data_IF_989940838320
#
_entry.id   IF_989940838320
#
_cell.length_a   1.000
_cell.length_b   1.000
_cell.length_c   1.000
_cell.angle_alpha   90.00
_cell.angle_beta   90.00
_cell.angle_gamma   90.00
#
_symmetry.space_group_name_H-M   'P 1'
#
loop_
_entity.id
_entity.type
_entity.pdbx_description
1 polymer ?
#
# COMPACT_ATOMS: atom_id res chain seq x y z
N UNK A 1 -10.61 -14.65 13.46
CA UNK A 1 -10.90 -13.38 12.75
C UNK A 1 -10.49 -12.99 11.52
N UNK A 2 -11.24 -12.64 10.30
CA UNK A 2 -10.21 -12.80 8.68
C UNK A 2 -10.42 -11.33 8.89
N UNK A 3 -9.08 -11.40 7.77
CA UNK A 3 -8.12 -9.54 7.47
C UNK A 3 -9.42 -8.68 7.30
N UNK A 4 -10.74 -9.29 6.45
CA UNK A 4 -11.76 -8.42 6.47
C UNK A 4 -12.40 -7.88 7.50
N UNK A 5 -12.43 -8.56 8.85
CA UNK A 5 -12.74 -8.09 10.26
C UNK A 5 -11.75 -7.18 10.78
N UNK A 6 -10.23 -7.03 10.36
CA UNK A 6 -9.84 -6.24 10.51
C UNK A 6 -9.36 -4.79 10.05
N UNK A 7 -9.59 -4.93 8.81
CA UNK A 7 -9.26 -3.72 8.09
C UNK A 7 -10.32 -3.30 7.44
N UNK A 8 -11.48 -4.40 7.70
CA UNK A 8 -12.74 -3.66 6.94
C UNK A 8 -12.99 -4.02 5.62
N UNK A 9 -13.71 -3.71 4.64
CA UNK A 9 -14.40 -4.11 3.11
C UNK A 9 -13.33 -3.76 2.49
N UNK A 10 -12.17 -4.46 1.99
CA UNK A 10 -10.95 -3.90 1.08
C UNK A 10 -11.18 -4.35 -0.39
N UNK A 11 -12.47 -4.97 -0.76
CA UNK A 11 -13.52 -5.73 -1.82
C UNK A 11 -14.03 -4.31 -2.36
N UNK A 12 -14.91 -3.72 -1.48
CA UNK A 12 -15.65 -2.40 -1.39
C UNK A 12 -14.79 -1.43 -1.69
N UNK A 13 -13.49 -1.27 -1.06
CA UNK A 13 -12.90 -0.34 -1.70
C UNK A 13 -12.02 -0.37 -2.65
N UNK A 14 -11.61 -1.31 -3.34
CA UNK A 14 -10.94 -1.67 -4.11
C UNK A 14 -11.89 -1.15 -5.67
N UNK A 15 -13.29 -1.78 -5.37
CA UNK A 15 -14.10 -1.32 -6.15
C UNK A 15 -14.22 0.09 -6.47
N UNK A 16 -14.48 0.73 -5.92
CA UNK A 16 -14.92 2.18 -5.92
C UNK A 16 -13.79 3.13 -6.51
N UNK A 17 -12.21 2.68 -5.64
CA UNK A 17 -11.29 2.82 -6.48
C UNK A 17 -11.14 2.70 -8.12
N UNK A 18 -11.36 1.34 -8.19
CA UNK A 18 -10.99 1.06 -9.46
C UNK A 18 -12.34 1.52 -10.18
N UNK A 19 -13.35 2.17 -10.03
CA UNK A 19 -14.46 2.77 -10.98
C UNK A 19 -13.84 4.37 -10.93
N UNK A 20 -13.11 4.46 -10.13
CA UNK A 20 -12.24 5.91 -10.11
C UNK A 20 -11.70 6.41 -11.13
N UNK A 21 -10.85 5.03 -11.49
CA UNK A 21 -9.32 5.35 -12.35
C UNK A 21 -10.33 4.83 -13.67
N UNK A 22 -11.48 3.90 -14.47
CA UNK A 22 -11.71 4.27 -14.94
C UNK A 22 -12.84 5.54 -15.46
N UNK A 23 -13.01 6.00 -14.61
CA UNK A 23 -13.73 7.22 -14.77
C UNK A 23 -13.08 8.50 -15.13
N UNK A 24 -11.79 8.68 -14.74
CA UNK A 24 -10.79 9.51 -15.33
C UNK A 24 -10.02 8.79 -16.65
N UNK A 25 -10.44 7.80 -17.29
CA UNK A 25 -9.78 6.99 -18.20
C UNK A 25 -8.24 6.83 -17.85
N UNK A 26 -7.98 5.86 -16.82
CA UNK A 26 -6.59 5.36 -16.33
C UNK A 26 -7.33 3.53 -16.24
N UNK A 27 -6.98 2.88 -16.95
CA UNK A 27 -6.70 1.28 -17.27
C UNK A 27 -5.92 0.70 -16.81
N UNK A 28 -6.36 0.11 -15.37
CA UNK A 28 -5.23 -1.13 -15.01
C UNK A 28 -5.33 -2.36 -15.12
N UNK A 29 -6.06 -2.90 -16.17
CA UNK A 29 -6.47 -4.15 -16.49
C UNK A 29 -5.25 -4.79 -16.66
N UNK A 30 -4.89 -6.18 -16.09
CA UNK A 30 -4.00 -7.07 -16.22
C UNK A 30 -2.53 -6.38 -15.22
N UNK A 31 -2.37 -5.07 -14.71
CA UNK A 31 -1.70 -4.54 -13.45
C UNK A 31 -1.81 -5.43 -12.21
N UNK A 32 -0.68 -5.75 -11.90
CA UNK A 32 0.12 -6.44 -10.99
C UNK A 32 -0.65 -5.41 -9.73
N UNK A 33 -1.23 -5.42 -8.80
CA UNK A 33 -1.83 -5.16 -7.20
C UNK A 33 -0.66 -4.95 -6.03
N UNK A 34 0.42 -4.00 -6.03
CA UNK A 34 1.43 -4.12 -5.66
C UNK A 34 1.18 -4.56 -3.74
N UNK A 35 0.46 -3.35 -3.43
CA UNK A 35 -0.32 -3.36 -1.41
C UNK A 35 -1.49 -2.80 -1.29
N UNK A 36 -1.90 -3.31 -0.45
CA UNK A 36 -3.32 -2.09 0.05
C UNK A 36 -2.66 -1.60 1.35
N UNK A 37 -2.82 -0.35 1.54
CA UNK A 37 -2.53 0.36 2.39
C UNK A 37 -3.04 0.87 3.86
N UNK A 38 -3.51 0.72 4.94
CA UNK A 38 -4.06 0.46 6.05
C UNK A 38 -3.47 1.50 7.19
N UNK A 39 -4.16 2.51 7.44
CA UNK A 39 -3.80 3.53 8.85
C UNK A 39 -4.15 3.36 9.75
N UNK A 40 -4.15 3.30 11.28
CA UNK A 40 -4.55 3.76 12.36
C UNK A 40 -4.53 5.07 12.60
N UNK A 41 -5.68 5.14 13.64
CA UNK A 41 -5.80 6.57 14.50
C UNK A 41 -4.65 6.65 15.41
N UNK A 42 -4.48 5.56 16.40
CA UNK A 42 -3.50 5.74 17.44
C UNK A 42 -1.99 4.76 17.06
N UNK A 43 -0.99 5.04 17.74
CA UNK A 43 -0.02 4.21 17.65
C UNK A 43 -0.96 2.53 18.75
N UNK A 44 -1.22 2.73 19.72
CA UNK A 44 -1.79 1.32 20.24
C UNK A 44 -2.51 0.68 19.18
N UNK A 45 -3.24 1.60 18.33
CA UNK A 45 -4.14 0.96 17.37
C UNK A 45 -3.49 -0.08 16.43
N UNK A 46 -2.28 0.64 16.01
CA UNK A 46 -0.99 0.24 15.34
C UNK A 46 -0.50 -1.17 15.82
N UNK A 47 -0.28 -0.65 16.90
CA UNK A 47 0.20 -2.33 17.68
C UNK A 47 -0.81 -3.35 17.85
N UNK A 48 -2.13 -3.34 18.30
CA UNK A 48 -3.24 -4.18 18.02
C UNK A 48 -3.16 -4.65 16.86
N UNK A 49 -3.31 -3.57 16.09
CA UNK A 49 -3.66 -4.35 14.22
C UNK A 49 -2.86 -4.79 13.49
N UNK A 50 -1.19 -4.55 13.80
CA UNK A 50 -0.32 -5.43 13.55
C UNK A 50 0.00 -7.06 14.13
N UNK A 51 -0.33 -7.35 15.25
CA UNK A 51 -0.55 -8.41 16.10
C UNK A 51 -1.71 -9.20 15.39
N UNK A 52 -2.91 -8.71 14.97
CA UNK A 52 -3.99 -9.04 14.62
C UNK A 52 -3.69 -9.74 12.95
N UNK A 53 -3.08 -8.79 12.01
CA UNK A 53 -2.47 -8.98 10.57
C UNK A 53 -1.20 -10.12 10.72
N UNK A 54 -0.67 -9.91 11.80
CA UNK A 54 0.50 -11.00 11.58
C UNK A 54 0.02 -12.54 11.92
N UNK A 55 -1.17 -12.58 12.25
CA UNK A 55 -1.60 -14.25 12.56
C UNK A 55 -2.05 -14.67 10.99
N UNK A 56 -1.64 -13.86 9.83
CA UNK A 56 -2.32 -14.33 8.48
C UNK A 56 -1.37 -13.94 7.55
N UNK A 57 0.05 -13.63 8.40
CA UNK A 57 1.09 -13.19 7.39
C UNK A 57 2.33 -14.40 7.90
N UNK A 58 2.61 -14.69 6.38
CA UNK A 58 3.90 -15.42 6.30
C UNK A 58 5.80 -14.36 6.71
N UNK A 59 5.52 -13.12 6.85
CA UNK A 59 6.63 -12.48 7.09
C UNK A 59 5.73 -11.05 7.62
N UNK A 60 6.18 -10.37 8.57
CA UNK A 60 6.25 -8.71 8.72
C UNK A 60 7.39 -7.95 8.95
N UNK A 61 7.97 -6.97 8.37
CA UNK A 61 9.16 -6.13 7.98
C UNK A 61 9.00 -4.93 8.61
N UNK A 62 8.88 -4.23 10.13
CA UNK A 62 9.01 -3.15 10.35
C UNK A 62 9.94 -2.37 9.83
N UNK A 63 9.88 -1.38 9.52
CA UNK A 63 11.02 -0.28 9.34
C UNK A 63 10.98 1.16 9.44
N UNK A 64 11.79 1.87 10.04
CA UNK A 64 11.63 3.29 10.23
C UNK A 64 11.17 4.47 8.84
N UNK A 65 9.92 4.74 8.60
CA UNK A 65 9.88 5.61 7.81
C UNK A 65 9.49 7.16 8.19
N UNK A 66 10.10 8.26 7.95
CA UNK A 66 10.22 9.36 8.59
C UNK A 66 9.34 9.42 10.00
N UNK A 67 10.56 8.99 10.43
CA UNK A 67 10.41 8.84 11.78
C UNK A 67 10.01 7.83 12.91
N UNK A 68 8.88 6.77 12.18
CA UNK A 68 8.22 5.77 12.97
C UNK A 68 8.09 5.08 12.02
N UNK A 69 7.44 3.38 12.92
CA UNK A 69 7.43 2.60 12.41
C UNK A 69 6.55 2.25 11.39
N UNK A 70 6.43 1.34 10.43
CA UNK A 70 5.59 0.45 9.53
C UNK A 70 5.87 -0.42 9.10
N UNK A 71 4.65 -1.13 9.03
CA UNK A 71 4.65 -2.69 8.97
C UNK A 71 4.56 -2.74 7.42
N UNK A 72 5.56 -3.65 6.71
CA UNK A 72 5.57 -4.51 5.68
C UNK A 72 5.19 -5.43 5.67
N UNK A 73 3.74 -6.16 5.52
CA UNK A 73 3.14 -7.57 6.03
C UNK A 73 2.88 -8.46 4.26
N UNK A 74 3.65 -9.44 4.46
CA UNK A 74 3.42 -10.46 3.63
C UNK A 74 2.31 -11.41 3.98
N UNK A 75 1.01 -11.65 3.03
CA UNK A 75 -0.13 -12.72 3.91
C UNK A 75 0.49 -14.14 3.31
N UNK A 76 0.01 -15.04 3.97
CA UNK A 76 -0.14 -16.32 3.49
C UNK A 76 -0.95 -16.75 2.46
N UNK A 77 -1.91 -15.74 2.08
CA UNK A 77 -3.22 -16.46 1.32
C UNK A 77 -3.08 -14.70 0.72
N UNK A 78 -3.05 -14.43 -0.60
CA UNK A 78 -3.70 -13.29 -1.59
C UNK A 78 -4.94 -13.21 -1.39
N UNK A 79 -5.32 -11.68 -0.65
CA UNK A 79 -6.94 -11.43 -0.97
C UNK A 79 -7.15 -11.17 -2.48
N UNK A 80 -8.02 -11.79 -2.60
CA UNK A 80 -9.20 -11.40 -3.65
C UNK A 80 -9.89 -9.92 -3.68
N UNK A 81 -9.34 -9.37 -4.29
CA UNK A 81 -10.29 -7.84 -4.79
C UNK A 81 -11.18 -7.46 -5.48
N UNK A 82 -11.20 -8.11 -6.44
CA UNK A 82 -12.18 -8.16 -7.88
C UNK A 82 -11.87 -9.82 -8.72
N UNK A 83 -12.68 -9.61 -9.81
CA UNK A 83 -12.11 -10.50 -10.70
C UNK A 83 -10.83 -9.94 -11.61
N UNK A 84 -9.76 -11.21 -11.33
CA UNK A 84 -9.12 -10.57 -11.88
C UNK A 84 -7.97 -9.70 -11.45
N UNK A 85 -8.13 -9.46 -10.14
CA UNK A 85 -7.41 -8.71 -9.00
C UNK A 85 -7.16 -9.36 -7.64
N UNK A 86 -5.96 -9.24 -7.14
CA UNK A 86 -5.42 -9.82 -5.84
C UNK A 86 -4.36 -9.01 -5.82
N UNK A 87 -4.20 -8.75 -4.06
CA UNK A 87 -3.09 -8.28 -3.64
C UNK A 87 -2.62 -9.49 -1.87
N UNK A 88 -1.08 -9.89 -2.36
CA UNK A 88 -0.56 -10.35 -1.55
C UNK A 88 0.16 -9.53 -0.17
N UNK A 89 0.13 -8.26 -0.10
CA UNK A 89 1.03 -7.59 1.05
C UNK A 89 -0.46 -6.22 1.36
N UNK A 90 0.16 -6.20 2.89
CA UNK A 90 -0.38 -5.04 3.59
C UNK A 90 0.61 -4.10 4.24
N UNK A 91 0.31 -3.27 3.43
CA UNK A 91 1.31 -1.70 4.52
C UNK A 91 0.73 -1.15 5.48
N UNK A 92 0.63 -1.69 6.59
CA UNK A 92 0.15 -1.05 8.09
C UNK A 92 1.21 0.26 8.13
N UNK A 93 0.47 1.41 8.61
CA UNK A 93 0.82 2.87 9.09
C UNK A 93 0.45 3.22 10.15
N UNK A 94 1.03 3.80 10.80
CA UNK A 94 0.70 4.69 12.12
C UNK A 94 0.39 6.19 12.07
N UNK A 95 -0.48 6.74 13.14
CA UNK A 95 -0.53 7.81 12.66
C UNK A 95 0.52 8.95 12.20
N UNK A 96 0.31 10.01 11.75
CA UNK A 96 1.18 10.86 11.64
C UNK A 96 0.63 11.96 12.21
N UNK A 97 1.43 13.05 12.80
CA UNK A 97 1.00 14.33 13.32
C UNK A 97 0.42 15.55 12.07
N UNK A 98 0.10 15.97 12.17
CA UNK A 98 -0.73 17.45 11.80
C UNK A 98 -0.46 17.26 10.11
N UNK A 99 -1.56 16.26 9.67
CA UNK A 99 -1.81 15.79 8.45
C UNK A 99 -3.49 15.55 7.96
N UNK A 100 -3.99 15.91 6.96
CA UNK A 100 -5.39 14.94 6.69
C UNK A 100 -4.72 14.06 6.45
N UNK A 101 -5.19 12.53 6.64
CA UNK A 101 -5.33 11.52 5.99
C UNK A 101 -6.11 10.81 6.16
N UNK A 102 -6.71 9.71 5.32
CA UNK A 102 -7.86 8.59 5.30
C UNK A 102 -7.41 7.86 6.71
N UNK A 103 -7.97 7.56 7.51
CA UNK A 103 -7.95 7.00 8.24
C UNK A 103 -8.73 5.26 8.12
N UNK A 104 -8.61 4.19 8.37
CA UNK A 104 -8.37 3.24 7.47
C UNK A 104 -7.69 2.82 5.96
N UNK A 105 -8.59 1.52 5.10
CA UNK A 105 -8.16 2.13 4.01
C UNK A 105 -7.67 3.21 2.87
N UNK A 106 -6.30 3.43 2.91
CA UNK A 106 -5.86 4.84 2.66
C UNK A 106 -5.60 4.86 1.18
N UNK A 107 -4.68 3.56 0.71
CA UNK A 107 -4.69 3.36 -0.78
C UNK A 107 -4.08 2.38 -1.21
N UNK A 108 -3.96 1.92 -2.68
CA UNK A 108 -3.32 0.67 -2.73
C UNK A 108 -2.27 1.24 -4.31
N UNK A 109 -1.16 0.48 -4.26
CA UNK A 109 -0.04 0.24 -5.41
C UNK A 109 -0.44 -0.44 -6.40
N UNK A 110 -0.35 -0.14 -7.71
CA UNK A 110 0.25 -0.63 -8.85
C UNK A 110 0.91 -0.50 -9.73
N UNK A 111 1.50 -1.81 -10.02
CA UNK A 111 2.63 -2.19 -10.82
C UNK A 111 2.56 -1.67 -12.74
N UNK A 112 2.91 -0.48 -13.05
CA UNK A 112 3.22 -0.36 -13.98
C UNK A 112 4.11 -0.93 -15.04
N UNK A 113 5.15 -0.89 -13.97
CA UNK A 113 6.42 -1.58 -15.22
C UNK A 113 7.76 -0.47 -15.53
N UNK A 114 8.33 -0.64 -16.50
CA UNK A 114 9.33 -0.24 -16.78
C UNK A 114 8.85 0.88 -17.73
N UNK A 115 6.97 1.04 -18.43
CA UNK A 115 6.71 2.08 -19.49
C UNK A 115 5.88 3.22 -18.21
N UNK A 116 6.62 3.31 -16.81
CA UNK A 116 6.10 3.90 -15.76
C UNK A 116 5.81 5.86 -16.32
N UNK A 117 7.04 5.92 -17.29
CA UNK A 117 7.25 7.60 -17.24
C UNK A 117 6.24 7.89 -18.63
N UNK A 118 6.16 6.60 -19.69
CA UNK A 118 4.93 6.88 -20.73
C UNK A 118 3.90 6.82 -20.31
N UNK A 119 3.60 6.21 -18.92
CA UNK A 119 2.22 6.10 -18.51
C UNK A 119 1.82 7.71 -17.92
N UNK A 120 2.83 7.91 -17.14
CA UNK A 120 2.90 9.50 -16.66
C UNK A 120 2.89 10.48 -17.82
N UNK A 121 3.37 10.59 -18.63
CA UNK A 121 3.00 11.43 -19.82
C UNK A 121 1.89 11.19 -19.76
N UNK A 122 1.52 10.50 -20.65
CA UNK A 122 -0.21 10.12 -20.81
C UNK A 122 -1.46 10.81 -20.06
N UNK A 123 -1.41 10.14 -18.70
CA UNK A 123 -2.13 10.53 -17.99
C UNK A 123 -1.79 11.59 -17.16
N UNK A 124 -1.04 12.66 -17.41
CA UNK A 124 -0.50 13.96 -16.48
C UNK A 124 -2.00 14.66 -16.28
N UNK A 125 -2.71 15.30 -16.70
CA UNK A 125 -3.69 16.18 -16.66
C UNK A 125 -4.09 15.07 -15.89
N UNK A 126 -4.81 14.23 -15.05
CA UNK A 126 -5.45 13.45 -14.23
C UNK A 126 -4.47 13.28 -12.54
N UNK A 127 -3.14 13.06 -13.33
CA UNK A 127 -2.26 12.84 -11.38
C UNK A 127 -1.95 14.26 -10.87
N UNK A 128 -2.53 13.61 -9.55
CA UNK A 128 -1.79 14.36 -8.68
C UNK A 128 -0.54 14.90 -8.07
N UNK A 129 -0.01 14.15 -8.73
CA UNK A 129 1.55 14.32 -8.05
C UNK A 129 2.73 12.94 -8.17
N UNK A 130 3.39 13.17 -7.38
CA UNK A 130 4.65 12.13 -7.87
C UNK A 130 5.42 12.13 -6.42
N UNK A 131 5.25 11.47 -6.04
CA UNK A 131 6.26 11.35 -4.23
C UNK A 131 7.30 10.93 -4.66
N UNK A 132 8.40 11.67 -4.14
CA UNK A 132 9.82 10.90 -4.10
C UNK A 132 10.10 10.29 -2.53
N UNK A 133 10.35 9.06 -2.58
CA UNK A 133 11.08 8.35 -1.48
C UNK A 133 12.28 8.27 -1.39
N UNK A 134 12.79 7.27 -2.62
CA UNK A 134 14.84 7.18 -3.06
C UNK A 134 14.44 6.87 -4.30
N UNK A 135 15.55 6.82 -5.07
CA UNK A 135 15.67 6.28 -6.21
C UNK A 135 15.47 4.99 -6.89
N UNK A 136 14.93 3.97 -6.28
CA UNK A 136 13.71 2.96 -6.67
C UNK A 136 12.70 3.63 -6.22
N UNK A 137 12.25 4.29 -5.26
CA UNK A 137 10.71 4.37 -5.12
C UNK A 137 10.59 5.64 -4.82
N UNK A 138 9.61 5.99 -6.65
CA UNK A 138 9.14 7.21 -6.77
C UNK A 138 7.90 7.05 -7.44
N UNK A 139 6.91 6.67 -6.86
CA UNK A 139 5.22 6.65 -7.14
C UNK A 139 4.94 7.65 -7.77
N UNK A 140 4.14 8.20 -8.92
CA UNK A 140 3.29 8.78 -9.59
C UNK A 140 1.70 8.55 -8.74
N UNK A 141 0.97 9.40 -8.70
CA UNK A 141 -0.68 9.01 -7.73
C UNK A 141 -1.40 10.11 -8.13
N UNK A 142 -2.77 9.35 -7.79
CA UNK A 142 -3.95 10.01 -8.31
C UNK A 142 -4.37 9.81 -6.62
N UNK A 143 -5.19 11.00 -5.53
CA UNK A 143 -5.90 11.51 -4.78
C UNK A 143 -7.03 12.16 -5.14
N UNK A 144 -7.88 11.51 -4.58
CA UNK A 144 -9.11 12.16 -4.52
C UNK A 144 -9.30 12.62 -3.29
N UNK A 145 -9.80 13.53 -3.52
CA UNK A 145 -9.92 14.56 -2.62
C UNK A 145 -11.46 14.53 -1.88
N UNK A 146 -12.16 13.82 -2.63
CA UNK A 146 -13.36 14.03 -1.81
C UNK A 146 -13.64 12.95 -0.36
N UNK A 147 -12.81 11.76 -0.50
CA UNK A 147 -12.64 11.29 0.95
C UNK A 147 -11.15 11.18 1.09
N UNK A 148 -10.26 11.68 0.53
CA UNK A 148 -8.38 11.81 0.58
C UNK A 148 -7.75 10.68 0.59
N UNK A 149 -8.83 8.98 -0.50
CA UNK A 149 -7.91 8.18 -0.63
C UNK A 149 -7.14 8.47 -2.33
N UNK A 150 -6.23 7.32 -2.03
CA UNK A 150 -4.98 7.82 -3.47
C UNK A 150 -4.48 6.62 -3.72
N UNK A 151 -4.68 6.52 -5.33
CA UNK A 151 -4.00 5.50 -5.84
C UNK A 151 -2.45 5.94 -6.39
N UNK A 152 -1.33 4.83 -6.15
CA UNK A 152 -0.23 4.96 -6.57
C UNK A 152 0.63 4.14 -7.20
N UNK A 153 1.27 4.58 -8.20
CA UNK A 153 1.28 3.78 -9.49
C UNK A 153 3.46 3.74 -9.72
N UNK A 154 3.61 2.51 -9.37
CA UNK A 154 5.01 2.16 -9.29
C UNK A 154 5.81 1.60 -10.63
N UNK A 155 6.86 1.56 -10.29
CA UNK A 155 7.64 0.51 -11.75
C UNK A 155 7.86 -0.86 -11.00
N UNK A 156 8.33 -0.59 -9.53
CA UNK A 156 8.42 -2.20 -9.30
C UNK A 156 7.29 -2.31 -8.03
N UNK A 157 6.99 -3.86 -7.36
CA UNK A 157 6.22 -4.03 -6.70
C UNK A 157 6.78 -3.44 -5.19
N UNK A 158 5.97 -3.11 -4.32
CA UNK A 158 6.60 -2.38 -2.79
C UNK A 158 7.72 -3.23 -2.25
N UNK A 159 7.37 -5.11 -2.15
CA UNK A 159 7.91 -5.55 -1.76
C UNK A 159 9.51 -6.12 -2.52
N UNK A 160 9.33 -5.65 -3.79
CA UNK A 160 10.57 -5.87 -4.44
C UNK A 160 11.83 -4.79 -4.11
N UNK A 161 11.16 -3.69 -3.97
CA UNK A 161 12.09 -2.33 -3.24
C UNK A 161 12.56 -2.35 -2.00
N UNK A 162 11.88 -3.01 -0.73
CA UNK A 162 12.27 -3.09 0.61
C UNK A 162 13.05 -4.13 0.76
N UNK A 163 13.08 -5.28 -0.27
CA UNK A 163 13.78 -6.60 -0.45
C UNK A 163 15.35 -5.95 -0.91
N UNK A 164 15.01 -5.28 -2.06
CA UNK A 164 16.38 -4.46 -3.14
C UNK A 164 16.89 -3.57 -1.78
N UNK A 165 16.64 -2.90 -1.01
CA UNK A 165 16.82 -1.65 -0.13
C UNK A 165 17.26 -1.97 1.19
N UNK A 166 17.20 -3.49 1.22
CA UNK A 166 17.47 -4.21 2.87
C UNK A 166 18.41 -5.11 2.28
N UNK A 167 18.46 -5.33 1.29
CA UNK A 167 19.61 -6.54 0.31
C UNK A 167 19.40 -7.74 1.31
N UNK A 168 18.18 -8.11 1.35
CA UNK A 168 17.68 -8.98 2.42
C UNK A 168 16.24 -9.82 1.84
N UNK A 169 15.75 -10.61 2.11
CA UNK A 169 14.15 -11.69 1.15
C UNK A 169 13.73 -11.04 2.76
N UNK A 170 12.36 -11.34 2.16
CA UNK A 170 11.48 -10.86 3.42
C UNK A 170 10.82 -12.04 4.27
N UNK A 171 11.58 -12.86 5.63
CA UNK A 171 11.53 -14.15 5.94
C UNK A 171 11.43 -13.50 7.88
N UNK A 172 10.07 -14.19 7.80
CA UNK A 172 10.10 -13.94 9.78
C UNK A 172 9.50 -12.40 9.76
N UNK A 173 8.99 -12.41 10.86
CA UNK A 173 8.91 -10.54 11.68
C UNK A 173 10.31 -10.70 11.95
N UNK A 174 10.29 -8.50 12.20
CA UNK A 174 11.09 -8.20 13.02
C UNK A 174 10.41 -7.06 13.12
N UNK A 175 10.41 -6.43 14.10
CA UNK A 175 9.80 -4.71 14.81
C UNK A 175 10.49 -4.43 15.06
N UNK A 176 10.44 -2.85 15.29
CA UNK A 176 11.31 -1.68 15.50
C UNK A 176 12.06 -2.18 17.31
N UNK A 177 10.52 -2.41 18.13
CA UNK A 177 11.13 -3.24 19.39
C UNK A 177 12.17 -3.81 19.63
N UNK A 178 12.46 -5.07 18.54
CA UNK A 178 13.50 -5.78 18.32
C UNK A 178 14.75 -5.51 18.50
N UNK A 179 14.89 -4.01 17.82
CA UNK A 179 16.05 -3.12 17.51
C UNK A 179 17.18 -3.05 18.53
N UNK A 180 17.93 -4.09 19.41
CA UNK A 180 18.66 -3.26 20.27
C UNK A 180 20.22 -3.25 19.69
#
# INVERSE_FOLDING_TARGET
MSIKDIIGDFQAFFSLQHDRLNNVGIDISGCEISHIAYRTETYEEYLQTREKIEQHCTSNIENIWNGRPMSIMQLEEPLVLSVGFEVAMIELIPPVHRRVYKMGMEHFGVVIGDPIDEFARKHRPVLTGQQYQSEECEPYYVTFFEDFTTIKFYRQALLTICESQHDRKFVGFSHVEDWV
#
